data_IF_787015608870
#
_entry.id   IF_787015608870
#
_cell.length_a   1.000
_cell.length_b   1.000
_cell.length_c   1.000
_cell.angle_alpha   90.00
_cell.angle_beta   90.00
_cell.angle_gamma   90.00
#
_symmetry.space_group_name_H-M   'P 1'
#
loop_
_entity.id
_entity.type
_entity.pdbx_description
1 polymer ?
#
# COMPACT_ATOMS: atom_id res chain seq x y z
N UNK A 1 -14.08 13.47 -16.95
CA UNK A 1 -12.96 12.90 -16.85
C UNK A 1 -12.74 11.46 -16.53
N UNK A 2 -12.23 11.17 -17.83
CA UNK A 2 -12.57 9.37 -17.83
C UNK A 2 -10.56 8.96 -17.43
N UNK A 3 -10.75 8.24 -16.84
CA UNK A 3 -9.37 7.38 -15.63
C UNK A 3 -9.45 5.99 -15.91
N UNK A 4 -8.01 5.54 -16.59
CA UNK A 4 -8.53 3.80 -16.54
C UNK A 4 -7.29 3.36 -16.14
N UNK A 5 -7.67 3.22 -14.91
CA UNK A 5 -6.76 2.78 -13.05
C UNK A 5 -5.92 1.57 -13.48
N UNK A 6 -5.05 1.04 -14.18
CA UNK A 6 -4.24 -0.50 -14.55
C UNK A 6 -3.51 -0.60 -13.31
N UNK A 7 -3.69 -1.94 -12.88
CA UNK A 7 -3.22 -2.39 -11.35
C UNK A 7 -2.60 -3.91 -12.11
N UNK A 8 -2.06 -4.76 -11.24
CA UNK A 8 -1.85 -6.07 -11.07
C UNK A 8 -2.46 -6.91 -10.46
N UNK A 9 -3.53 -5.84 -9.62
CA UNK A 9 -4.10 -7.04 -8.18
C UNK A 9 -5.24 -5.38 -7.80
N UNK A 10 -6.46 -5.73 -7.18
CA UNK A 10 -7.50 -4.54 -6.94
C UNK A 10 -8.17 -5.56 -5.75
N UNK A 11 -8.85 -5.29 -4.73
CA UNK A 11 -9.90 -5.90 -3.74
C UNK A 11 -11.30 -5.30 -4.42
N UNK A 12 -11.87 -6.06 -4.12
CA UNK A 12 -11.58 -7.33 -3.68
C UNK A 12 -11.33 -8.75 -4.60
N UNK A 13 -11.20 -8.72 -6.28
CA UNK A 13 -11.26 -9.39 -6.30
C UNK A 13 -9.56 -10.36 -6.27
N UNK A 14 -8.58 -9.66 -6.42
CA UNK A 14 -7.45 -10.39 -5.91
C UNK A 14 -6.36 -9.39 -5.11
N UNK A 15 -5.77 -9.88 -4.09
CA UNK A 15 -4.61 -9.12 -3.08
C UNK A 15 -3.79 -9.93 -2.48
N UNK A 16 -2.86 -9.64 -2.53
CA UNK A 16 -2.00 -9.53 -2.18
C UNK A 16 -0.43 -8.59 -1.20
N UNK A 17 -1.36 -7.45 -1.61
CA UNK A 17 -0.39 -6.43 -0.71
C UNK A 17 -1.40 -5.51 -0.86
N UNK A 18 -0.84 -3.84 -0.30
CA UNK A 18 -1.50 -3.00 -0.15
C UNK A 18 -2.41 -2.06 -1.79
N UNK A 19 -1.40 -2.72 -2.74
CA UNK A 19 -1.76 -2.12 -3.96
C UNK A 19 -3.45 -2.56 -4.23
N UNK A 20 -3.63 -3.45 -3.94
CA UNK A 20 -4.91 -3.91 -4.11
C UNK A 20 -5.86 -3.33 -2.84
N UNK A 21 -5.78 -2.56 -2.27
CA UNK A 21 -6.77 -1.84 -0.94
C UNK A 21 -6.55 -0.43 -1.54
N UNK A 22 -5.58 0.19 -2.42
CA UNK A 22 -5.40 1.40 -3.22
C UNK A 22 -6.45 1.30 -4.16
N UNK A 23 -5.52 0.67 -5.14
CA UNK A 23 -6.81 -0.14 -6.89
C UNK A 23 -8.18 -0.58 -6.37
N UNK A 24 -8.62 -1.36 -5.25
CA UNK A 24 -9.76 -0.99 -4.73
C UNK A 24 -10.98 0.29 -4.63
N UNK A 25 -9.83 1.08 -3.56
CA UNK A 25 -10.89 2.09 -3.04
C UNK A 25 -10.89 3.57 -3.55
N UNK A 26 -9.65 3.54 -4.07
CA UNK A 26 -9.62 5.11 -4.89
C UNK A 26 -10.40 5.18 -5.84
N UNK A 27 -10.14 4.48 -6.93
CA UNK A 27 -11.62 4.39 -8.02
C UNK A 27 -13.10 4.45 -7.51
N UNK A 28 -13.11 3.83 -6.30
CA UNK A 28 -14.43 3.93 -5.82
C UNK A 28 -14.66 5.74 -5.08
N UNK A 29 -13.69 6.30 -4.47
CA UNK A 29 -13.88 7.63 -4.17
C UNK A 29 -13.82 8.03 -5.68
N UNK A 30 -12.67 8.43 -6.19
CA UNK A 30 -13.56 9.01 -7.71
C UNK A 30 -14.52 9.15 -8.59
N UNK A 31 -15.10 7.72 -8.17
CA UNK A 31 -16.24 7.78 -9.26
C UNK A 31 -17.34 8.26 -8.24
N UNK A 32 -17.36 8.37 -6.80
CA UNK A 32 -18.42 9.33 -5.80
C UNK A 32 -18.19 10.53 -6.31
N UNK A 33 -16.81 10.93 -6.48
CA UNK A 33 -16.85 12.58 -7.20
C UNK A 33 -16.91 12.73 -8.17
N UNK A 34 -17.45 11.89 -8.97
CA UNK A 34 -17.86 12.28 -10.71
C UNK A 34 -17.02 12.20 -11.59
N UNK A 35 -15.90 11.18 -11.13
CA UNK A 35 -15.13 10.76 -12.21
C UNK A 35 -15.30 9.47 -12.71
N UNK A 36 -15.43 9.14 -14.18
CA UNK A 36 -15.81 8.08 -14.67
C UNK A 36 -14.63 7.46 -14.58
N UNK A 37 -13.86 6.69 -13.52
CA UNK A 37 -13.17 5.50 -13.70
C UNK A 37 -13.15 4.27 -13.54
N UNK A 38 -12.42 3.46 -14.19
CA UNK A 38 -12.45 1.90 -14.13
C UNK A 38 -10.81 1.56 -13.94
N UNK A 39 -11.09 0.19 -13.69
CA UNK A 39 -9.79 -0.79 -13.42
C UNK A 39 -9.73 -1.50 -14.17
N UNK A 40 -8.33 -2.15 -14.62
CA UNK A 40 -8.08 -3.25 -15.55
C UNK A 40 -7.16 -4.40 -14.85
N UNK A 41 -7.09 -5.38 -14.52
CA UNK A 41 -6.30 -6.31 -14.06
C UNK A 41 -6.42 -7.51 -14.44
N UNK A 42 -5.22 -8.41 -14.19
CA UNK A 42 -5.51 -9.73 -14.77
C UNK A 42 -6.73 -10.58 -14.32
N UNK A 43 -6.77 -11.40 -14.94
CA UNK A 43 -7.67 -12.44 -14.42
C UNK A 43 -6.64 -13.58 -14.25
N UNK A 44 -6.92 -13.64 -12.56
CA UNK A 44 -6.28 -14.63 -12.02
C UNK A 44 -7.06 -16.07 -11.84
N UNK A 45 -5.64 -17.30 -12.07
CA UNK A 45 -6.73 -18.50 -11.34
C UNK A 45 -7.37 -18.48 -10.15
N UNK A 46 -7.05 -17.71 -9.31
CA UNK A 46 -7.79 -17.87 -7.83
C UNK A 46 -8.71 -16.19 -7.36
N UNK A 47 -8.83 -15.85 -8.54
CA UNK A 47 -9.54 -14.80 -8.51
C UNK A 47 -11.16 -15.23 -7.64
N UNK A 48 -11.50 -14.10 -6.83
CA UNK A 48 -12.67 -13.61 -6.34
C UNK A 48 -13.71 -13.53 -7.17
N UNK A 49 -14.98 -14.03 -7.04
CA UNK A 49 -16.48 -13.34 -7.46
C UNK A 49 -16.34 -13.42 -9.24
N UNK A 50 -16.09 -14.60 -9.49
CA UNK A 50 -15.54 -15.05 -10.79
C UNK A 50 -16.92 -15.28 -11.60
N UNK A 51 -17.37 -15.56 -10.45
CA UNK A 51 -19.40 -15.49 -11.29
C UNK A 51 -20.17 -14.56 -11.82
N UNK A 52 -19.44 -13.28 -11.20
CA UNK A 52 -20.39 -12.46 -11.83
C UNK A 52 -19.45 -11.51 -13.02
N UNK A 53 -18.51 -12.25 -13.25
CA UNK A 53 -17.92 -11.80 -14.96
C UNK A 53 -18.74 -11.95 -15.89
N UNK A 54 -18.76 -10.95 -17.06
CA UNK A 54 -19.60 -11.11 -17.92
C UNK A 54 -18.38 -10.87 -19.13
N UNK A 55 -17.92 -11.89 -20.07
CA UNK A 55 -17.04 -11.60 -21.07
C UNK A 55 -17.60 -11.01 -22.17
N UNK A 56 -16.95 -10.42 -22.53
CA UNK A 56 -16.63 -8.91 -23.53
C UNK A 56 -16.20 -9.53 -25.16
N UNK A 57 -15.43 -9.34 -24.98
CA UNK A 57 -14.67 -10.31 -26.56
C UNK A 57 -13.17 -10.57 -26.18
N UNK A 58 -12.56 -11.24 -27.16
CA UNK A 58 -11.18 -11.44 -27.47
C UNK A 58 -10.79 -10.79 -28.56
N UNK A 59 -9.31 -10.96 -28.23
CA UNK A 59 -8.69 -10.13 -29.55
C UNK A 59 -6.91 -10.89 -29.31
N UNK A 60 -5.97 -10.80 -29.95
CA UNK A 60 -4.52 -11.07 -30.15
C UNK A 60 -3.67 -9.67 -29.72
N UNK A 61 -2.50 -10.15 -28.67
CA UNK A 61 -1.80 -9.17 -28.01
C UNK A 61 -0.74 -9.41 -28.59
N UNK A 62 0.07 -8.95 -29.42
CA UNK A 62 1.73 -8.88 -29.73
C UNK A 62 2.88 -8.67 -28.47
N UNK A 63 3.23 -9.74 -28.34
CA UNK A 63 4.53 -9.80 -27.39
C UNK A 63 6.22 -10.51 -28.27
N UNK A 64 6.78 -9.59 -28.31
CA UNK A 64 7.78 -9.66 -29.40
C UNK A 64 7.23 -9.83 -30.64
N UNK A 65 8.13 -11.01 -31.17
CA UNK A 65 7.54 -11.72 -32.83
C UNK A 65 6.17 -12.69 -32.29
N UNK A 66 5.80 -12.77 -31.36
CA UNK A 66 4.77 -13.67 -31.20
C UNK A 66 3.17 -13.36 -30.97
N UNK A 67 1.93 -13.53 -31.30
CA UNK A 67 0.70 -13.09 -31.01
C UNK A 67 0.37 -13.90 -30.09
N UNK A 68 -0.38 -13.68 -28.75
CA UNK A 68 -1.12 -14.17 -27.51
C UNK A 68 -2.51 -13.88 -27.68
N UNK A 69 -3.11 -14.94 -27.12
CA UNK A 69 -4.51 -14.91 -27.38
C UNK A 69 -4.97 -13.75 -25.66
N UNK A 70 -5.67 -12.97 -25.86
CA UNK A 70 -6.16 -12.63 -24.59
C UNK A 70 -8.09 -12.02 -24.44
N UNK A 71 -8.43 -12.70 -23.54
CA UNK A 71 -10.08 -12.68 -23.41
C UNK A 71 -10.22 -11.77 -22.43
N UNK A 72 -11.02 -10.72 -22.80
CA UNK A 72 -11.74 -9.53 -22.17
C UNK A 72 -12.98 -9.83 -20.94
N UNK A 73 -12.83 -9.41 -19.88
CA UNK A 73 -14.14 -10.09 -18.97
C UNK A 73 -14.47 -8.09 -18.60
N UNK A 74 -15.52 -8.43 -17.65
CA UNK A 74 -15.87 -6.94 -17.22
C UNK A 74 -16.75 -7.44 -15.89
N UNK A 75 -16.71 -6.65 -14.94
CA UNK A 75 -17.70 -7.15 -13.61
C UNK A 75 -18.06 -5.47 -13.05
N UNK A 76 -18.94 -4.99 -12.62
CA UNK A 76 -19.45 -3.65 -11.91
C UNK A 76 -19.58 -4.17 -10.48
N UNK A 77 -18.56 -3.49 -9.50
CA UNK A 77 -18.52 -3.46 -8.13
C UNK A 77 -18.50 -1.99 -7.77
N UNK A 78 -19.32 -1.34 -6.68
CA UNK A 78 -19.28 -0.47 -6.15
C UNK A 78 -19.39 1.08 -6.94
N UNK A 79 -20.33 1.01 -8.17
CA UNK A 79 -20.29 1.83 -9.26
C UNK A 79 -18.71 1.87 -10.33
N UNK A 80 -18.18 1.13 -9.64
CA UNK A 80 -16.76 1.03 -10.38
C UNK A 80 -16.78 -0.21 -11.88
N UNK A 81 -16.35 -0.10 -12.44
CA UNK A 81 -16.06 -0.84 -14.09
C UNK A 81 -14.96 -1.58 -13.72
N UNK A 82 -14.41 -2.92 -13.79
CA UNK A 82 -13.69 -3.32 -13.63
C UNK A 82 -13.42 -4.59 -15.09
N UNK A 83 -12.23 -4.19 -15.68
CA UNK A 83 -11.93 -5.30 -16.94
C UNK A 83 -10.87 -6.28 -16.11
N UNK A 84 -10.79 -7.14 -16.72
CA UNK A 84 -10.18 -8.42 -16.58
C UNK A 84 -9.44 -8.93 -17.75
N UNK A 85 -7.82 -9.05 -17.66
CA UNK A 85 -7.54 -9.57 -18.74
C UNK A 85 -7.29 -11.15 -18.89
N UNK A 86 -7.83 -11.75 -19.69
CA UNK A 86 -7.36 -13.20 -19.73
C UNK A 86 -6.62 -14.07 -20.72
N UNK A 87 -6.14 -14.40 -20.10
CA UNK A 87 -4.77 -15.39 -20.89
C UNK A 87 -4.53 -16.27 -19.63
N UNK A 88 -5.56 -17.75 -19.56
CA UNK A 88 -4.93 -18.97 -18.48
C UNK A 88 -3.48 -19.07 -18.81
N UNK A 89 -2.59 -18.77 -19.93
CA UNK A 89 -1.56 -19.41 -19.58
C UNK A 89 -0.52 -18.64 -18.02
N UNK A 90 -0.75 -17.61 -18.76
CA UNK A 90 0.02 -16.37 -18.12
C UNK A 90 -0.71 -16.39 -16.42
N UNK A 91 -1.82 -16.50 -16.45
CA UNK A 91 -2.86 -15.65 -14.97
C UNK A 91 -3.02 -16.53 -14.43
N UNK A 92 -3.99 -18.11 -14.98
CA UNK A 92 -4.09 -19.56 -14.11
C UNK A 92 -3.00 -19.97 -13.68
N UNK A 93 -2.26 -19.53 -12.38
CA UNK A 93 -1.92 -19.78 -11.64
C UNK A 93 -1.45 -19.92 -10.14
N UNK A 94 -0.98 -20.93 -9.33
CA UNK A 94 -1.12 -20.67 -7.95
C UNK A 94 -0.12 -19.29 -7.08
N UNK A 95 -0.73 -18.14 -7.58
CA UNK A 95 -0.22 -17.06 -7.10
C UNK A 95 -0.23 -15.90 -7.97
N UNK A 96 0.04 -14.52 -7.52
CA UNK A 96 -0.18 -13.73 -8.27
C UNK A 96 1.26 -13.38 -9.11
N UNK A 97 2.72 -13.54 -8.30
CA UNK A 97 3.89 -13.35 -8.49
C UNK A 97 5.13 -14.19 -8.49
N UNK A 98 6.16 -14.00 -8.62
CA UNK A 98 7.24 -15.11 -8.56
C UNK A 98 7.04 -16.33 -9.61
N UNK A 99 6.72 -16.15 -10.58
CA UNK A 99 7.37 -16.96 -11.73
C UNK A 99 8.33 -16.41 -12.60
N UNK A 100 9.10 -17.26 -13.29
CA UNK A 100 10.26 -16.98 -13.66
C UNK A 100 9.87 -16.41 -15.05
N UNK A 101 8.71 -16.28 -15.63
CA UNK A 101 7.76 -15.64 -16.77
C UNK A 101 7.59 -14.06 -16.53
N UNK A 102 7.39 -13.75 -15.47
CA UNK A 102 6.66 -12.79 -14.88
C UNK A 102 7.17 -11.40 -15.88
N UNK A 103 7.98 -11.66 -16.21
CA UNK A 103 8.73 -10.29 -17.61
C UNK A 103 7.71 -10.18 -18.38
N UNK A 104 7.49 -11.58 -19.25
CA UNK A 104 6.66 -11.87 -20.29
C UNK A 104 5.27 -11.17 -19.88
N UNK A 105 4.88 -11.81 -18.67
CA UNK A 105 3.50 -12.22 -18.16
C UNK A 105 3.02 -10.85 -18.22
N UNK A 106 3.59 -9.46 -17.75
CA UNK A 106 3.64 -8.25 -17.19
C UNK A 106 3.79 -7.50 -18.32
N UNK A 107 4.79 -7.79 -19.37
CA UNK A 107 4.72 -7.18 -20.91
C UNK A 107 3.84 -7.51 -21.35
N UNK A 108 3.24 -8.93 -21.80
CA UNK A 108 1.88 -8.78 -21.97
C UNK A 108 0.91 -8.46 -21.41
N UNK A 109 0.65 -8.06 -20.03
CA UNK A 109 -0.71 -7.33 -19.60
C UNK A 109 -0.15 -5.99 -19.85
N UNK A 110 0.93 -5.31 -19.84
CA UNK A 110 0.83 -3.81 -19.90
C UNK A 110 0.67 -3.55 -21.67
N UNK A 111 0.61 -4.23 -22.60
CA UNK A 111 -0.02 -3.97 -23.67
C UNK A 111 -1.03 -4.16 -24.42
N UNK A 112 -1.77 -5.40 -23.18
CA UNK A 112 -3.42 -5.68 -23.79
C UNK A 112 -4.07 -4.51 -22.97
N UNK A 113 -3.52 -3.55 -21.80
CA UNK A 113 -4.10 -2.52 -21.26
C UNK A 113 -4.60 -1.49 -22.85
N UNK A 114 -3.56 -1.36 -23.57
CA UNK A 114 -3.83 -0.74 -24.98
C UNK A 114 -4.12 -1.06 -25.88
N UNK A 115 -4.54 -2.54 -26.03
CA UNK A 115 -4.90 -2.93 -26.88
C UNK A 115 -6.60 -3.36 -27.01
N UNK A 116 -6.84 -3.47 -25.68
CA UNK A 116 -8.31 -3.75 -25.01
C UNK A 116 -9.30 -2.63 -25.59
N UNK A 117 -8.60 -1.47 -25.83
CA UNK A 117 -9.06 0.09 -26.02
C UNK A 117 -9.67 0.01 -27.66
N UNK A 118 -8.81 -1.01 -27.81
CA UNK A 118 -9.68 -0.83 -29.84
C UNK A 118 -10.86 -1.65 -29.50
N UNK A 119 -11.83 -2.43 -28.80
CA UNK A 119 -12.41 -2.93 -28.43
C UNK A 119 -13.49 -2.76 -27.52
N UNK A 120 -13.54 -1.52 -26.65
CA UNK A 120 -14.36 -1.27 -25.96
C UNK A 120 -14.84 0.04 -26.47
N UNK A 121 -15.86 0.69 -25.89
CA UNK A 121 -16.01 1.74 -25.58
C UNK A 121 -15.42 3.05 -25.13
N UNK A 122 -14.83 2.66 -24.35
CA UNK A 122 -14.20 3.66 -23.05
C UNK A 122 -12.97 4.23 -24.04
N UNK A 123 -12.88 5.22 -23.58
CA UNK A 123 -11.83 6.35 -23.84
C UNK A 123 -11.64 6.73 -23.04
N UNK A 124 -9.84 6.51 -22.41
CA UNK A 124 -9.33 7.35 -21.08
C UNK A 124 -9.03 8.66 -21.98
N UNK A 125 -9.18 9.79 -20.50
CA UNK A 125 -8.50 10.80 -21.07
C UNK A 125 -6.93 10.46 -20.48
N UNK A 126 -6.96 9.55 -19.34
CA UNK A 126 -5.72 9.07 -18.46
C UNK A 126 -5.45 7.55 -18.04
N UNK A 127 -4.68 7.14 -18.61
CA UNK A 127 -4.20 5.74 -17.91
C UNK A 127 -3.39 5.73 -16.81
N UNK A 128 -3.63 5.28 -15.71
CA UNK A 128 -2.60 5.45 -14.55
C UNK A 128 -2.14 3.96 -13.92
N UNK A 129 -0.60 4.15 -14.45
CA UNK A 129 -0.50 2.45 -13.79
C UNK A 129 0.46 2.41 -12.78
N UNK A 130 0.04 1.18 -12.27
CA UNK A 130 0.85 1.15 -10.97
C UNK A 130 1.47 0.17 -10.81
N UNK A 131 3.19 0.52 -10.20
CA UNK A 131 4.12 -0.50 -10.18
C UNK A 131 4.32 -0.96 -11.17
N UNK A 132 5.36 -1.69 -11.28
CA UNK A 132 6.29 -2.38 -12.61
C UNK A 132 5.56 -3.14 -13.30
N UNK A 133 4.47 -4.04 -13.04
CA UNK A 133 3.81 -4.64 -13.40
C UNK A 133 2.99 -3.83 -14.91
N UNK A 134 3.02 -2.90 -14.58
CA UNK A 134 2.23 -1.65 -15.83
C UNK A 134 3.20 -0.98 -16.03
N UNK A 135 4.19 -1.05 -15.81
CA UNK A 135 5.33 -0.14 -16.40
C UNK A 135 5.69 -0.06 -18.06
N UNK A 136 5.47 -0.96 -18.80
CA UNK A 136 5.22 -1.11 -19.94
C UNK A 136 4.49 -0.05 -20.57
N UNK A 137 3.02 0.03 -20.03
CA UNK A 137 2.11 0.86 -20.82
C UNK A 137 2.58 1.63 -21.57
N UNK A 138 2.72 3.19 -20.16
CA UNK A 138 3.23 4.10 -21.45
C UNK A 138 4.38 3.96 -22.14
N UNK A 139 5.42 3.16 -22.19
CA UNK A 139 6.70 2.64 -22.73
C UNK A 139 6.13 2.66 -24.35
N UNK A 140 4.95 1.56 -24.40
CA UNK A 140 4.29 1.05 -25.52
C UNK A 140 3.31 2.24 -26.14
N UNK A 141 2.39 3.02 -25.31
CA UNK A 141 1.93 4.11 -25.80
C UNK A 141 2.78 4.77 -26.61
N UNK A 142 4.19 5.53 -25.90
CA UNK A 142 4.42 6.33 -27.00
C UNK A 142 5.20 5.73 -27.93
N UNK A 143 5.84 4.01 -28.38
CA UNK A 143 6.73 4.03 -29.19
C UNK A 143 5.93 3.52 -30.54
N UNK A 144 4.54 2.55 -29.76
CA UNK A 144 3.71 2.18 -30.74
C UNK A 144 2.11 2.64 -31.17
N UNK A 145 1.82 3.44 -29.98
CA UNK A 145 0.20 3.52 -30.21
C UNK A 145 0.36 5.09 -30.13
N UNK A 146 0.93 6.04 -29.77
CA UNK A 146 0.70 7.65 -29.43
C UNK A 146 0.82 8.15 -30.92
N UNK A 147 1.33 8.10 -32.41
CA UNK A 147 0.76 8.16 -33.71
C UNK A 147 -0.96 7.66 -34.01
N UNK A 148 -1.55 7.10 -33.32
CA UNK A 148 -3.19 6.89 -33.59
C UNK A 148 -3.90 8.00 -33.23
N UNK A 149 -5.03 8.06 -33.74
CA UNK A 149 -5.63 9.49 -33.77
C UNK A 149 -6.12 9.50 -32.09
N UNK A 150 -6.96 7.68 -31.85
CA UNK A 150 -7.69 6.92 -30.66
C UNK A 150 -6.81 7.25 -28.79
N UNK A 151 -5.13 7.54 -29.55
CA UNK A 151 -4.24 7.60 -28.29
C UNK A 151 -3.58 8.50 -28.30
N UNK A 152 -3.95 9.57 -29.54
CA UNK A 152 -2.73 10.41 -29.43
C UNK A 152 -3.21 11.67 -28.29
N UNK A 153 -3.68 11.38 -27.47
CA UNK A 153 -4.30 12.71 -26.70
C UNK A 153 -4.38 11.82 -25.27
N UNK A 154 -4.72 10.36 -25.15
CA UNK A 154 -4.32 9.77 -23.56
C UNK A 154 -2.91 10.39 -23.09
N UNK A 155 -3.05 10.70 -21.78
CA UNK A 155 -2.22 11.03 -20.87
C UNK A 155 -2.09 9.44 -20.30
N UNK A 156 -1.11 9.91 -19.53
CA UNK A 156 -0.16 8.83 -18.19
C UNK A 156 0.55 9.26 -17.33
N UNK A 157 0.16 8.70 -16.17
CA UNK A 157 -0.16 9.08 -14.81
C UNK A 157 0.51 7.30 -14.39
N UNK A 158 2.49 7.38 -13.81
CA UNK A 158 2.90 6.46 -13.01
C UNK A 158 2.93 6.24 -11.87
N UNK A 159 2.17 5.47 -11.05
CA UNK A 159 2.44 5.75 -9.39
C UNK A 159 3.26 4.27 -9.05
N UNK A 160 4.68 4.62 -8.01
CA UNK A 160 5.08 4.00 -7.46
C UNK A 160 4.65 3.38 -5.77
N UNK A 161 4.23 2.31 -5.91
CA UNK A 161 4.32 2.08 -4.51
C UNK A 161 4.87 1.42 -3.74
N UNK A 162 6.11 0.75 -4.19
CA UNK A 162 7.54 0.10 -4.19
C UNK A 162 8.42 -0.28 -4.63
N UNK A 163 9.46 1.45 -4.36
CA UNK A 163 10.82 1.08 -5.59
C UNK A 163 11.49 0.32 -5.52
N UNK A 164 11.30 -0.85 -5.10
CA UNK A 164 12.24 -2.05 -4.35
C UNK A 164 12.03 -2.89 -5.41
N UNK A 165 10.54 -3.06 -5.91
CA UNK A 165 10.06 -3.49 -6.98
C UNK A 165 10.31 -3.48 -8.22
N UNK A 166 10.90 -3.46 -9.12
CA UNK A 166 11.38 -2.53 -10.41
C UNK A 166 11.28 -3.11 -11.96
N UNK A 167 11.08 -4.46 -11.67
CA UNK A 167 11.12 -5.44 -12.84
C UNK A 167 12.14 -5.86 -13.95
N UNK A 168 13.38 -6.28 -13.27
CA UNK A 168 14.51 -5.69 -13.38
C UNK A 168 15.20 -6.99 -14.67
N UNK A 169 15.47 -7.51 -15.54
CA UNK A 169 15.49 -8.66 -16.40
C UNK A 169 16.36 -8.77 -17.19
N UNK A 170 17.01 -9.74 -18.04
CA UNK A 170 18.61 -9.58 -18.66
C UNK A 170 17.82 -8.35 -20.05
N UNK A 171 18.84 -8.21 -20.97
CA UNK A 171 18.37 -6.96 -21.91
C UNK A 171 17.91 -7.98 -23.20
N UNK A 172 17.84 -8.95 -23.30
CA UNK A 172 16.87 -10.08 -23.88
C UNK A 172 15.91 -10.05 -24.22
N UNK A 173 15.64 -9.84 -23.04
CA UNK A 173 13.49 -9.73 -22.91
C UNK A 173 12.90 -8.67 -24.01
N UNK A 174 14.20 -7.39 -23.90
CA UNK A 174 13.43 -6.21 -24.57
C UNK A 174 12.76 -6.40 -26.12
N UNK A 175 13.79 -7.02 -26.79
CA UNK A 175 13.45 -7.54 -28.03
C UNK A 175 12.40 -8.64 -28.54
N UNK A 176 13.09 -9.90 -27.97
CA UNK A 176 12.13 -10.83 -27.46
C UNK A 176 10.87 -11.29 -27.11
N UNK A 177 10.75 -10.55 -25.95
CA UNK A 177 9.24 -10.23 -25.10
C UNK A 177 8.82 -9.18 -25.43
N UNK A 178 9.41 -7.83 -24.93
CA UNK A 178 8.37 -6.74 -25.14
C UNK A 178 8.26 -6.30 -26.67
N UNK A 179 8.95 -6.78 -27.75
CA UNK A 179 9.56 -5.95 -28.85
C UNK A 179 9.71 -4.94 -29.30
N UNK A 180 10.62 -4.35 -28.19
CA UNK A 180 11.51 -3.29 -28.25
C UNK A 180 12.90 -3.52 -28.80
N UNK A 181 12.81 -3.30 -29.78
CA UNK A 181 13.94 -2.95 -30.70
C UNK A 181 14.94 -2.29 -30.56
N UNK A 182 16.55 -2.32 -30.82
CA UNK A 182 17.99 -1.99 -30.74
C UNK A 182 17.58 -0.08 -30.52
N UNK A 183 16.69 -0.23 -31.22
CA UNK A 183 16.64 1.37 -31.29
C UNK A 183 16.48 2.27 -30.21
N UNK A 184 15.35 1.44 -30.01
CA UNK A 184 14.09 2.26 -28.68
C UNK A 184 14.57 1.35 -26.97
N UNK A 185 15.96 0.52 -27.12
CA UNK A 185 16.03 -0.26 -26.07
C UNK A 185 16.31 0.86 -24.97
N UNK A 186 17.07 1.61 -25.05
CA UNK A 186 17.67 2.86 -24.40
C UNK A 186 16.43 3.46 -23.26
N UNK A 187 15.28 3.49 -23.93
CA UNK A 187 14.16 3.58 -23.58
C UNK A 187 13.97 3.06 -21.67
N UNK A 188 14.65 1.78 -21.77
CA UNK A 188 14.05 0.81 -20.89
C UNK A 188 15.02 0.25 -19.96
N UNK A 189 16.67 0.18 -20.91
CA UNK A 189 17.81 0.00 -20.42
C UNK A 189 18.43 0.61 -19.25
N UNK A 190 18.43 0.47 -18.23
CA UNK A 190 19.13 0.85 -17.14
C UNK A 190 20.34 0.24 -16.57
N UNK A 191 21.28 0.58 -16.02
CA UNK A 191 22.15 -0.31 -15.54
C UNK A 191 23.23 -1.78 -16.04
N UNK A 192 22.86 -1.94 -17.34
CA UNK A 192 23.10 -3.16 -18.00
C UNK A 192 21.87 -4.19 -17.86
N UNK A 193 20.97 -3.77 -17.58
CA UNK A 193 19.54 -4.60 -17.41
C UNK A 193 18.44 -3.88 -17.83
N UNK A 194 17.60 -4.66 -18.33
CA UNK A 194 16.12 -4.11 -18.83
C UNK A 194 15.04 -3.72 -17.55
N UNK A 195 15.02 -2.37 -17.19
CA UNK A 195 14.13 -2.10 -15.92
C UNK A 195 12.88 -1.74 -16.40
N UNK A 196 11.88 -1.74 -16.37
CA UNK A 196 10.43 -1.74 -16.86
C UNK A 196 10.50 -0.49 -15.56
N UNK A 197 10.36 -0.73 -14.73
CA UNK A 197 10.16 1.02 -14.15
C UNK A 197 10.92 2.16 -14.14
N UNK A 198 12.31 2.04 -14.99
CA UNK A 198 12.62 3.28 -15.44
C UNK A 198 11.86 3.33 -16.68
N UNK A 199 11.50 2.73 -17.64
CA UNK A 199 10.76 3.03 -18.65
C UNK A 199 9.69 3.45 -18.91
N UNK A 200 8.63 3.62 -17.40
CA UNK A 200 7.64 4.17 -17.19
C UNK A 200 8.06 5.36 -16.65
N UNK A 201 9.03 5.54 -15.90
CA UNK A 201 9.13 7.22 -15.55
C UNK A 201 10.07 7.44 -16.71
N UNK A 202 10.73 7.41 -17.46
CA UNK A 202 10.94 8.02 -18.71
C UNK A 202 9.61 8.72 -19.62
N UNK A 203 9.16 7.58 -19.98
CA UNK A 203 7.95 7.78 -20.84
C UNK A 203 6.23 8.14 -20.33
N UNK A 204 6.36 8.38 -18.62
CA UNK A 204 4.82 8.55 -18.49
C UNK A 204 5.24 10.49 -17.88
N UNK A 205 4.13 11.01 -18.30
CA UNK A 205 3.82 12.14 -18.59
C UNK A 205 3.74 12.87 -17.06
N UNK A 206 3.32 12.14 -16.16
CA UNK A 206 3.52 12.13 -14.05
C UNK A 206 3.90 10.98 -14.00
N UNK A 207 4.71 11.30 -12.53
CA UNK A 207 4.97 9.87 -11.88
C UNK A 207 4.79 10.67 -10.48
N UNK A 208 4.17 9.53 -9.86
CA UNK A 208 3.56 9.64 -8.24
C UNK A 208 3.87 8.41 -7.62
N UNK A 209 4.32 8.82 -6.25
CA UNK A 209 4.15 7.62 -5.38
C UNK A 209 3.15 8.13 -4.29
N UNK A 210 3.01 7.32 -3.12
CA UNK A 210 2.20 7.13 -2.41
C UNK A 210 2.30 7.90 -1.17
N UNK A 211 3.48 8.90 -0.58
CA UNK A 211 3.23 9.82 0.13
C UNK A 211 4.54 11.49 -0.32
N UNK A 212 4.14 12.40 0.57
CA UNK A 212 5.03 13.07 -0.55
C UNK A 212 6.61 13.25 0.30
N UNK A 213 6.71 12.92 1.58
CA UNK A 213 7.86 12.41 2.33
C UNK A 213 8.88 11.56 1.54
N UNK A 214 7.75 9.80 1.08
CA UNK A 214 8.88 9.22 -0.02
C UNK A 214 9.28 9.34 -0.94
N UNK A 215 8.19 10.78 -1.63
CA UNK A 215 8.71 11.36 -3.12
C UNK A 215 10.02 11.99 -3.06
N UNK A 216 10.41 12.43 -1.61
CA UNK A 216 11.99 13.08 -1.71
C UNK A 216 12.80 11.54 -0.67
N UNK A 217 12.65 10.95 -0.10
CA UNK A 217 13.43 9.92 0.16
C UNK A 217 13.48 9.21 -0.85
N UNK A 218 12.72 8.58 -2.43
CA UNK A 218 13.58 7.83 -3.34
C UNK A 218 14.00 9.00 -4.31
N UNK A 219 14.30 10.07 -4.03
CA UNK A 219 15.75 10.63 -4.74
C UNK A 219 17.21 10.87 -4.19
N UNK A 220 16.76 9.74 -3.23
CA UNK A 220 18.32 9.71 -2.10
C UNK A 220 18.73 7.99 -2.32
N UNK A 221 20.15 7.82 -2.64
CA UNK A 221 20.66 6.88 -2.72
C UNK A 221 20.33 5.41 -1.77
N UNK A 222 19.94 5.71 -0.77
CA UNK A 222 19.46 4.84 0.14
C UNK A 222 18.03 4.41 0.20
N UNK A 223 17.63 5.42 -0.07
CA UNK A 223 15.86 4.62 -0.42
C UNK A 223 15.56 4.56 -2.09
N UNK A 224 16.47 4.73 -2.95
CA UNK A 224 16.35 4.40 -4.64
C UNK A 224 15.88 3.49 -5.16
N UNK A 225 16.82 2.24 -4.18
CA UNK A 225 17.43 1.00 -5.04
C UNK A 225 18.05 1.49 -6.26
N UNK A 226 18.72 2.45 -6.67
CA UNK A 226 19.67 2.88 -7.55
C UNK A 226 18.98 3.56 -8.20
N UNK A 227 17.64 4.02 -8.12
CA UNK A 227 17.29 4.79 -9.48
C UNK A 227 17.24 6.50 -9.08
N UNK A 228 18.17 7.10 -8.32
CA UNK A 228 18.00 8.21 -7.82
C UNK A 228 18.31 9.07 -8.97
N UNK A 229 18.95 8.73 -9.90
CA UNK A 229 19.99 9.61 -10.63
C UNK A 229 18.91 10.13 -11.56
N UNK A 230 18.27 8.88 -12.09
CA UNK A 230 17.19 9.21 -12.87
C UNK A 230 15.67 10.42 -12.21
N UNK A 231 15.37 9.90 -11.10
CA UNK A 231 14.67 10.47 -10.31
C UNK A 231 14.79 12.10 -10.17
N UNK A 232 15.87 12.46 -9.80
CA UNK A 232 16.27 13.56 -9.53
C UNK A 232 15.83 13.96 -10.89
N UNK A 233 16.60 13.65 -12.02
CA UNK A 233 16.47 14.02 -13.68
C UNK A 233 15.25 14.22 -13.66
N UNK A 234 14.06 13.43 -12.95
CA UNK A 234 13.06 13.63 -13.62
C UNK A 234 12.29 14.26 -12.24
N UNK A 235 12.76 14.74 -11.91
CA UNK A 235 12.01 15.50 -10.25
C UNK A 235 10.75 16.29 -10.64
N UNK A 236 10.94 16.73 -11.85
CA UNK A 236 9.46 18.16 -12.42
C UNK A 236 8.09 17.58 -13.00
N UNK A 237 8.44 16.37 -12.54
CA UNK A 237 7.37 15.65 -12.47
C UNK A 237 6.51 14.55 -11.66
N UNK A 238 7.36 14.30 -10.47
CA UNK A 238 7.34 13.90 -9.18
C UNK A 238 7.06 14.21 -8.70
N UNK A 239 5.76 13.49 -7.79
CA UNK A 239 5.10 14.05 -6.54
C UNK A 239 4.53 12.78 -5.81
N UNK A 240 4.11 13.13 -4.70
CA UNK A 240 3.87 12.07 -3.11
C UNK A 240 2.14 13.02 -3.16
N UNK A 241 1.59 11.62 -3.02
CA UNK A 241 0.22 11.67 -2.80
C UNK A 241 -0.15 10.42 -1.73
N UNK A 242 -0.45 11.10 -0.44
CA UNK A 242 -0.60 9.92 1.06
C UNK A 242 -1.92 9.06 0.71
N UNK A 243 -2.04 7.82 0.70
CA UNK A 243 -2.68 7.02 0.76
C UNK A 243 -3.74 7.12 1.43
N UNK A 244 -5.23 6.75 1.71
CA UNK A 244 -6.36 6.81 2.58
C UNK A 244 -6.68 5.35 2.85
N UNK A 245 -7.53 5.40 4.14
CA UNK A 245 -8.06 3.86 4.47
C UNK A 245 -9.26 3.55 3.94
N UNK A 246 -9.98 2.82 3.97
CA UNK A 246 -11.21 2.50 3.93
C UNK A 246 -12.20 2.81 5.35
N UNK A 247 -12.42 3.51 5.02
CA UNK A 247 -13.41 4.24 6.68
C UNK A 247 -14.78 3.75 7.40
N UNK A 248 -15.00 2.34 5.74
CA UNK A 248 -16.35 1.95 6.39
C UNK A 248 -15.88 0.46 6.60
N UNK A 249 -14.40 -0.41 6.11
CA UNK A 249 -14.32 -1.23 6.75
C UNK A 249 -13.76 -1.06 7.93
N UNK A 250 -12.91 0.18 7.85
CA UNK A 250 -12.19 0.27 9.37
C UNK A 250 -12.89 1.41 10.08
N UNK A 251 -13.97 0.92 11.14
CA UNK A 251 -14.91 1.47 11.34
C UNK A 251 -15.06 0.91 12.83
N UNK A 252 -14.71 1.75 13.69
CA UNK A 252 -14.99 0.81 15.64
C UNK A 252 -16.24 1.19 15.67
N UNK A 253 -17.37 2.07 15.12
CA UNK A 253 -18.34 2.01 15.41
C UNK A 253 -19.41 0.92 14.79
N UNK A 254 -18.99 0.12 14.10
CA UNK A 254 -19.54 -0.86 12.84
C UNK A 254 -18.91 -2.23 12.74
N UNK A 255 -17.86 -2.22 13.45
CA UNK A 255 -16.79 -3.61 13.10
C UNK A 255 -17.59 -4.56 14.25
N UNK A 256 -17.75 -5.77 13.36
CA UNK A 256 -18.39 -6.78 13.93
C UNK A 256 -17.64 -7.93 14.62
N UNK A 257 -16.46 -7.58 14.91
CA UNK A 257 -15.16 -8.22 14.81
C UNK A 257 -14.49 -7.53 16.83
N UNK A 258 -14.97 -6.80 16.97
CA UNK A 258 -14.64 -5.96 17.76
C UNK A 258 -15.71 -6.22 18.99
N UNK A 259 -14.59 -6.31 20.80
CA UNK A 259 -15.56 -6.83 21.59
C UNK A 259 -17.15 -5.37 21.55
N UNK A 260 -16.67 -4.44 22.31
CA UNK A 260 -17.91 -3.37 21.72
C UNK A 260 -17.46 -2.11 20.59
N UNK A 261 -18.54 -1.83 20.00
CA UNK A 261 -18.06 -0.77 19.04
C UNK A 261 -18.18 0.47 19.88
N UNK A 262 -18.14 1.43 19.39
CA UNK A 262 -17.48 2.79 19.96
C UNK A 262 -17.38 3.80 18.47
N UNK A 263 -16.92 5.13 19.08
CA UNK A 263 -16.95 5.96 18.28
C UNK A 263 -15.86 7.10 19.15
N UNK A 264 -15.72 8.55 18.18
CA UNK A 264 -14.99 9.42 19.33
C UNK A 264 -15.27 10.44 20.39
N UNK A 265 -16.85 10.10 20.81
CA UNK A 265 -17.37 10.37 21.66
C UNK A 265 -17.72 8.77 22.57
N UNK A 266 -17.39 7.78 22.36
CA UNK A 266 -18.05 6.42 23.12
C UNK A 266 -16.41 6.27 23.33
N UNK A 267 -15.78 6.24 22.90
CA UNK A 267 -14.09 5.68 23.29
C UNK A 267 -13.96 5.15 24.19
N UNK A 268 -13.90 5.77 25.29
CA UNK A 268 -13.75 5.67 26.41
C UNK A 268 -14.09 4.24 27.16
N UNK A 269 -15.24 4.21 27.03
CA UNK A 269 -16.12 3.22 27.89
C UNK A 269 -15.60 1.74 26.41
N UNK A 270 -15.91 1.94 25.35
CA UNK A 270 -15.47 0.85 24.25
C UNK A 270 -14.18 0.18 24.31
N UNK A 271 -13.21 1.26 24.27
CA UNK A 271 -12.09 0.67 24.42
C UNK A 271 -11.88 0.08 25.49
N UNK A 272 -11.71 0.52 27.04
CA UNK A 272 -12.17 -0.40 27.95
C UNK A 272 -12.46 -1.63 27.78
N UNK A 273 -13.72 -1.58 27.02
CA UNK A 273 -13.99 -3.04 26.90
C UNK A 273 -13.37 -4.16 26.30
N UNK A 274 -12.93 -3.55 24.94
CA UNK A 274 -11.74 -4.19 24.11
C UNK A 274 -10.27 -4.73 24.15
N UNK A 275 -10.18 -3.78 25.23
CA UNK A 275 -8.85 -4.37 25.78
C UNK A 275 -8.90 -4.86 27.04
N UNK A 276 -9.83 -5.22 27.59
CA UNK A 276 -10.16 -6.44 28.74
C UNK A 276 -10.32 -7.63 27.83
N UNK A 277 -10.96 -7.19 27.02
CA UNK A 277 -11.33 -8.55 25.89
C UNK A 277 -9.73 -8.71 25.08
N UNK A 278 -9.28 -7.95 24.82
CA UNK A 278 -7.80 -8.32 24.45
C UNK A 278 -6.24 -9.19 25.41
N UNK A 279 -7.30 -8.41 26.30
CA UNK A 279 -5.62 -9.06 27.82
C UNK A 279 -6.57 -10.54 28.25
N UNK A 280 -7.63 -10.65 28.10
CA UNK A 280 -8.23 -12.29 28.44
C UNK A 280 -7.60 -13.08 26.90
N UNK A 281 -7.61 -12.74 25.69
CA UNK A 281 -7.28 -13.71 24.65
C UNK A 281 -5.65 -13.90 24.47
N UNK A 282 -4.94 -13.20 25.08
CA UNK A 282 -3.97 -12.96 25.41
C UNK A 282 -3.06 -13.87 26.72
N UNK A 283 -4.74 -13.40 27.69
CA UNK A 283 -3.55 -14.26 29.23
C UNK A 283 -2.75 -13.16 29.95
N UNK A 284 -3.19 -11.50 29.73
CA UNK A 284 -2.37 -10.77 30.35
C UNK A 284 -3.07 -10.39 31.49
N UNK A 285 -2.26 -9.45 31.97
CA UNK A 285 -3.07 -8.69 33.38
C UNK A 285 -3.93 -7.82 33.27
N UNK A 286 -4.64 -7.61 34.48
CA UNK A 286 -5.48 -6.42 34.08
C UNK A 286 -5.76 -5.75 35.18
N UNK A 287 -4.33 -5.07 35.43
CA UNK A 287 -3.67 -4.20 36.33
C UNK A 287 -3.51 -2.55 35.59
N UNK A 288 -4.25 -2.17 34.87
CA UNK A 288 -4.06 -1.12 34.01
C UNK A 288 -3.28 -0.53 33.66
N UNK A 289 -1.96 -1.24 33.39
CA UNK A 289 -0.55 -1.07 32.54
C UNK A 289 -1.08 -0.79 31.00
N UNK A 290 -0.64 0.07 30.50
CA UNK A 290 -0.30 0.16 28.79
C UNK A 290 -0.26 -1.19 28.12
N UNK A 291 -1.02 -1.28 27.11
CA UNK A 291 -0.75 -2.28 26.04
C UNK A 291 0.14 -1.66 24.73
N UNK A 292 1.06 -2.12 24.61
CA UNK A 292 1.98 -1.75 23.42
C UNK A 292 1.47 -2.89 22.48
N UNK A 293 1.29 -2.55 21.06
CA UNK A 293 1.00 -3.68 19.97
C UNK A 293 1.61 -3.11 18.77
N UNK A 294 2.41 -4.41 18.41
CA UNK A 294 2.82 -4.38 16.57
C UNK A 294 1.83 -5.42 15.85
N UNK A 295 1.86 -5.30 15.14
CA UNK A 295 0.66 -5.84 13.49
C UNK A 295 1.72 -5.46 12.47
N UNK A 296 2.68 -6.60 12.56
CA UNK A 296 3.24 -6.14 10.94
C UNK A 296 3.76 -8.00 10.26
N UNK A 297 4.40 -7.84 9.28
CA UNK A 297 5.12 -8.74 8.94
C UNK A 297 6.86 -8.58 9.40
N UNK A 298 6.96 -9.85 10.73
CA UNK A 298 8.15 -10.26 11.16
C UNK A 298 9.59 -9.81 10.68
N UNK A 299 9.78 -8.93 10.02
CA UNK A 299 11.37 -8.81 8.88
C UNK A 299 11.72 -7.48 9.55
N UNK A 300 13.31 -7.39 9.06
CA UNK A 300 14.33 -6.45 9.39
C UNK A 300 13.66 -5.22 8.98
N UNK A 301 13.36 -4.69 7.69
CA UNK A 301 12.82 -3.11 7.27
C UNK A 301 11.70 -2.72 8.45
N UNK A 302 10.74 -3.48 8.92
CA UNK A 302 9.34 -3.56 9.58
C UNK A 302 10.00 -2.62 11.06
N UNK A 303 11.45 -2.70 11.14
CA UNK A 303 12.17 -2.30 12.40
C UNK A 303 11.77 -3.72 13.80
N UNK A 304 11.90 -4.87 13.83
CA UNK A 304 11.48 -5.44 14.67
C UNK A 304 12.85 -5.71 15.65
N UNK A 305 14.03 -5.48 14.76
CA UNK A 305 15.26 -5.50 15.54
C UNK A 305 15.55 -4.77 16.73
N UNK A 306 14.78 -3.22 16.47
CA UNK A 306 14.49 -2.01 17.63
C UNK A 306 13.43 -2.87 18.52
N UNK A 307 12.57 -3.39 18.63
CA UNK A 307 11.65 -3.58 19.50
C UNK A 307 12.48 -5.29 19.97
N UNK A 308 12.70 -5.67 19.22
CA UNK A 308 13.33 -6.93 20.32
C UNK A 308 14.46 -5.65 21.22
N UNK A 309 15.37 -5.27 20.82
CA UNK A 309 16.63 -4.42 21.16
C UNK A 309 15.80 -3.47 22.73
N UNK A 310 14.61 -3.48 22.67
CA UNK A 310 14.21 -2.88 23.76
C UNK A 310 13.02 -3.33 24.69
N UNK A 311 12.41 -4.39 23.97
CA UNK A 311 11.24 -5.21 24.56
C UNK A 311 11.47 -5.68 26.11
N UNK A 312 12.28 -6.17 26.89
CA UNK A 312 12.66 -6.27 27.79
C UNK A 312 12.79 -4.84 28.82
N UNK A 313 13.26 -3.76 28.18
CA UNK A 313 12.92 -2.51 28.88
C UNK A 313 12.10 -2.24 29.04
N UNK A 314 10.94 -2.35 27.73
CA UNK A 314 9.36 -1.73 28.01
C UNK A 314 8.85 -2.65 29.20
N UNK A 315 8.95 -4.47 29.32
CA UNK A 315 8.15 -4.89 30.39
C UNK A 315 8.98 -4.17 31.56
N UNK A 316 10.13 -3.95 31.94
CA UNK A 316 10.68 -3.41 33.09
C UNK A 316 9.87 -2.09 33.18
N UNK A 317 9.01 -1.06 32.60
CA UNK A 317 8.30 -0.01 33.00
C UNK A 317 6.87 -0.49 33.18
N UNK A 318 6.36 -1.93 33.19
CA UNK A 318 5.10 -1.98 33.62
C UNK A 318 4.25 -2.05 32.47
N UNK A 319 4.79 -2.12 30.98
CA UNK A 319 4.08 -2.47 30.08
C UNK A 319 4.02 -3.71 29.35
N UNK A 320 2.44 -3.98 28.53
CA UNK A 320 2.47 -5.10 28.37
C UNK A 320 2.55 -4.82 26.44
N UNK A 321 3.01 -6.32 26.12
CA UNK A 321 3.45 -6.07 24.59
C UNK A 321 2.61 -6.85 23.91
N UNK A 322 2.15 -6.77 22.85
CA UNK A 322 1.28 -7.99 21.83
C UNK A 322 2.00 -7.63 20.48
N UNK A 323 2.21 -8.70 20.20
CA UNK A 323 2.75 -8.80 18.68
C UNK A 323 1.79 -9.92 18.01
N UNK A 324 1.46 -9.44 16.40
CA UNK A 324 0.89 -10.26 15.93
C UNK A 324 1.84 -10.08 14.59
N UNK A 325 1.61 -11.20 14.17
CA UNK A 325 2.75 -11.68 12.61
C UNK A 325 3.43 -12.38 12.27
N UNK A 326 4.00 -12.93 10.68
CA UNK A 326 4.77 -14.07 10.78
C UNK A 326 6.07 -13.50 9.75
N UNK A 327 6.89 -14.13 9.58
CA UNK A 327 7.87 -13.54 8.95
C UNK A 327 9.50 -14.30 9.01
N UNK A 328 10.19 -13.45 9.70
CA UNK A 328 11.89 -14.50 9.72
C UNK A 328 11.91 -14.98 11.01
N UNK A 329 12.24 -16.40 10.82
CA UNK A 329 12.17 -17.25 12.42
C UNK A 329 13.11 -16.96 13.14
N UNK A 330 14.38 -15.77 13.13
CA UNK A 330 14.78 -15.32 14.10
C UNK A 330 13.95 -14.76 15.47
N UNK A 331 12.81 -13.50 14.21
CA UNK A 331 11.93 -12.75 14.91
C UNK A 331 10.71 -13.62 16.05
N UNK A 332 10.19 -14.56 14.84
CA UNK A 332 9.79 -15.80 15.58
C UNK A 332 9.98 -15.74 16.65
N UNK A 333 10.79 -16.86 16.56
CA UNK A 333 11.48 -16.94 18.31
C UNK A 333 11.83 -16.23 19.17
N UNK A 334 12.48 -15.32 19.05
CA UNK A 334 13.06 -14.23 19.85
C UNK A 334 11.27 -13.76 20.45
N UNK A 335 10.03 -13.49 19.82
CA UNK A 335 8.95 -13.40 20.52
C UNK A 335 8.42 -14.51 21.71
N UNK A 336 8.09 -15.65 20.83
CA UNK A 336 7.58 -17.06 21.37
C UNK A 336 8.81 -16.89 22.57
N UNK A 337 9.54 -16.94 22.95
CA UNK A 337 10.89 -17.07 24.05
C UNK A 337 10.25 -15.65 25.16
N UNK A 338 10.14 -14.65 24.49
CA UNK A 338 10.42 -13.40 25.10
C UNK A 338 8.81 -13.65 26.01
N UNK A 339 7.09 -14.48 25.48
CA UNK A 339 6.28 -14.52 25.70
C UNK A 339 6.76 -15.31 26.68
N UNK A 340 7.02 -16.83 26.80
CA UNK A 340 7.06 -17.59 27.44
C UNK A 340 7.83 -17.86 28.96
N UNK A 341 8.70 -16.60 28.59
CA UNK A 341 9.39 -16.03 29.62
C UNK A 341 8.57 -14.97 30.87
N UNK A 342 7.67 -14.30 30.09
CA UNK A 342 6.86 -12.99 30.64
C UNK A 342 5.20 -13.55 30.64
N UNK A 343 4.72 -14.57 31.38
CA UNK A 343 3.49 -14.48 31.33
C UNK A 343 2.76 -13.48 31.90
N UNK A 344 1.67 -13.50 31.44
CA UNK A 344 0.28 -12.36 31.78
C UNK A 344 1.06 -11.36 31.71
N UNK A 345 2.03 -10.46 30.19
CA UNK A 345 2.39 -9.47 30.08
C UNK A 345 2.80 -9.55 28.54
N UNK A 346 3.23 -10.26 27.96
CA UNK A 346 3.24 -10.58 26.75
C UNK A 346 2.70 -11.52 26.25
N UNK A 347 2.07 -11.46 25.03
CA UNK A 347 0.67 -11.70 23.70
C UNK A 347 1.76 -11.78 22.50
N UNK A 348 1.51 -13.27 22.27
CA UNK A 348 2.03 -13.19 21.29
C UNK A 348 1.28 -14.17 19.64
N UNK A 349 0.76 -13.52 18.71
CA UNK A 349 0.41 -14.68 17.60
C UNK A 349 1.04 -14.72 16.32
N UNK A 350 2.14 -15.83 16.22
CA UNK A 350 2.47 -15.87 14.83
C UNK A 350 1.41 -16.33 13.80
N UNK A 351 1.42 -15.51 12.36
CA UNK A 351 0.54 -16.16 11.54
C UNK A 351 0.11 -14.57 11.08
N UNK A 352 -1.15 -14.62 10.35
CA UNK A 352 -2.14 -13.65 9.78
C UNK A 352 -3.42 -13.94 10.29
N UNK A 353 -4.15 -12.98 11.15
CA UNK A 353 -5.30 -13.22 11.22
C UNK A 353 -6.40 -11.67 11.72
N UNK A 354 -6.71 -11.62 10.31
CA UNK A 354 -7.61 -10.07 10.36
C UNK A 354 -7.78 -9.67 11.20
N UNK A 355 -9.18 -10.85 11.96
CA UNK A 355 -10.19 -10.50 12.92
C UNK A 355 -8.98 -10.26 14.19
N UNK A 356 -8.29 -10.96 14.87
CA UNK A 356 -7.22 -10.40 15.33
C UNK A 356 -6.51 -8.96 15.35
N UNK A 357 -6.36 -8.30 14.22
CA UNK A 357 -5.82 -7.09 13.87
C UNK A 357 -6.55 -6.20 14.31
N UNK A 358 -7.92 -6.46 14.04
CA UNK A 358 -9.19 -5.33 14.10
C UNK A 358 -9.23 -5.62 16.35
N UNK A 359 -9.34 -6.33 16.49
CA UNK A 359 -9.47 -6.86 18.19
C UNK A 359 -8.00 -5.25 18.65
N UNK A 360 -7.02 -6.10 17.90
CA UNK A 360 -5.76 -5.76 18.86
C UNK A 360 -5.69 -4.02 18.49
N UNK A 361 -6.35 -3.50 17.12
CA UNK A 361 -6.58 -2.44 16.91
C UNK A 361 -7.55 -1.23 18.03
N UNK A 362 -8.31 -2.03 18.29
CA UNK A 362 -9.56 -1.37 19.24
C UNK A 362 -9.04 -1.71 20.76
N UNK A 363 -8.15 -3.04 21.06
CA UNK A 363 -7.98 -2.97 22.43
C UNK A 363 -6.76 -2.97 22.84
N UNK A 364 -5.63 -2.34 22.13
CA UNK A 364 -4.21 -1.44 22.10
C UNK A 364 -5.21 -0.30 22.86
N UNK A 365 -3.49 0.16 23.50
CA UNK A 365 -3.41 1.67 23.86
C UNK A 365 -2.09 2.40 22.93
N UNK A 366 -1.22 1.43 22.77
CA UNK A 366 0.03 1.99 21.71
C UNK A 366 0.15 1.60 20.63
N UNK A 367 0.85 2.12 19.53
CA UNK A 367 0.59 0.84 18.55
C UNK A 367 2.11 1.32 17.95
N UNK A 368 2.93 0.00 17.44
CA UNK A 368 4.58 0.16 17.07
C UNK A 368 4.55 0.31 15.77
N UNK A 369 5.21 0.97 15.28
CA UNK A 369 5.72 1.20 13.43
C UNK A 369 7.31 1.60 13.38
N UNK A 370 8.42 1.22 13.89
CA UNK A 370 9.10 1.44 13.97
C UNK A 370 10.24 1.41 12.02
N UNK A 371 9.29 1.33 11.66
CA UNK A 371 9.84 0.88 10.28
C UNK A 371 11.18 1.46 9.48
N UNK A 372 12.03 0.92 9.35
CA UNK A 372 13.42 1.33 8.49
C UNK A 372 12.93 2.60 7.59
N UNK A 373 11.99 1.50 6.57
CA UNK A 373 11.11 2.29 5.46
C UNK A 373 10.00 2.16 5.15
N UNK A 374 8.95 3.22 4.96
CA UNK A 374 7.68 2.96 4.69
C UNK A 374 6.74 3.69 3.98
N UNK A 375 6.65 3.05 2.53
CA UNK A 375 6.22 4.32 1.46
C UNK A 375 4.81 4.93 1.50
N UNK A 376 3.79 4.55 2.67
CA UNK A 376 3.00 4.80 3.01
C UNK A 376 2.53 4.51 4.31
N UNK A 377 2.36 3.12 4.31
CA UNK A 377 2.01 2.53 6.07
C UNK A 377 0.59 2.88 5.85
N UNK A 378 -0.55 1.55 6.18
CA UNK A 378 -1.52 2.00 6.20
C UNK A 378 -2.50 1.69 8.18
N UNK A 379 -1.84 0.78 8.73
CA UNK A 379 -1.48 0.25 10.03
C UNK A 379 -1.60 1.66 10.93
N UNK A 380 -1.10 2.70 11.10
CA UNK A 380 -0.87 3.95 11.91
C UNK A 380 -2.21 4.98 11.66
N UNK A 381 -2.78 4.59 10.63
CA UNK A 381 -3.88 5.40 10.36
C UNK A 381 -4.90 4.27 10.64
N UNK A 382 -5.19 3.68 10.64
CA UNK A 382 -5.83 2.58 11.19
C UNK A 382 -6.02 2.51 13.06
N UNK A 383 -4.82 2.49 13.16
CA UNK A 383 -4.81 2.17 14.88
C UNK A 383 -5.19 3.95 14.90
N UNK A 384 -5.02 5.10 14.39
CA UNK A 384 -5.43 6.51 14.63
C UNK A 384 -6.86 6.27 14.82
N UNK A 385 -7.39 5.65 13.35
CA UNK A 385 -9.06 5.01 13.61
C UNK A 385 -9.93 4.59 15.14
N UNK A 386 -8.75 3.39 15.01
CA UNK A 386 -9.47 2.82 16.36
C UNK A 386 -9.10 3.67 17.89
N UNK A 387 -8.54 4.83 17.89
CA UNK A 387 -8.10 5.52 19.03
C UNK A 387 -6.79 4.85 19.82
N UNK A 388 -6.20 4.16 19.11
CA UNK A 388 -4.60 3.54 19.56
C UNK A 388 -3.15 4.64 18.99
N UNK A 389 -3.13 4.92 20.21
CA UNK A 389 -1.95 6.13 19.25
C UNK A 389 -0.73 5.59 18.60
N UNK A 390 -0.28 5.68 17.65
CA UNK A 390 0.98 5.40 17.09
C UNK A 390 1.50 5.91 17.67
N UNK A 391 3.11 4.90 17.86
CA UNK A 391 4.87 5.11 17.96
C UNK A 391 5.32 4.93 16.83
N UNK A 392 5.94 5.99 15.69
CA UNK A 392 6.47 5.89 14.56
C UNK A 392 7.84 6.72 14.35
N UNK A 393 8.80 5.96 13.50
CA UNK A 393 9.59 6.44 13.11
C UNK A 393 9.46 7.71 11.83
N UNK A 394 9.95 8.71 12.03
CA UNK A 394 9.62 9.75 11.12
C UNK A 394 10.43 9.12 9.53
N UNK A 395 9.42 8.44 8.44
CA UNK A 395 10.09 7.78 7.12
C UNK A 395 8.37 7.54 6.19
N UNK A 396 9.02 8.39 5.39
CA UNK A 396 7.77 8.31 4.24
C UNK A 396 6.29 8.49 4.72
N UNK A 397 5.31 7.68 4.37
CA UNK A 397 4.05 7.76 4.79
C UNK A 397 3.55 8.06 6.33
N UNK A 398 4.57 7.44 7.10
CA UNK A 398 4.09 7.47 8.68
C UNK A 398 4.51 9.09 9.21
N UNK A 399 5.82 9.73 8.20
CA UNK A 399 6.00 10.93 8.93
C UNK A 399 4.97 11.87 7.93
N UNK A 400 4.32 11.95 7.21
CA UNK A 400 3.08 12.77 6.00
C UNK A 400 1.71 12.18 7.34
N UNK A 401 1.60 10.97 7.58
CA UNK A 401 0.23 10.98 8.76
C UNK A 401 0.26 11.16 10.07
N UNK A 402 1.50 10.97 11.22
CA UNK A 402 1.82 11.07 11.86
C UNK A 402 2.17 11.71 12.60
N UNK A 403 2.25 12.72 13.54
CA UNK A 403 2.74 14.08 14.36
C UNK A 403 3.11 13.87 15.30
N UNK A 404 4.05 14.63 15.83
CA UNK A 404 4.70 14.23 17.00
C UNK A 404 3.40 15.04 18.49
N UNK A 405 3.12 14.51 19.42
CA UNK A 405 1.93 15.10 20.22
C UNK A 405 2.64 16.05 21.61
N UNK A 406 4.13 15.81 21.30
CA UNK A 406 4.71 16.83 22.83
C UNK A 406 4.17 18.35 22.39
N UNK A 407 4.09 18.70 20.84
CA UNK A 407 3.66 20.21 21.06
C UNK A 407 2.24 20.69 21.53
N UNK A 408 1.29 19.22 21.82
CA UNK A 408 -0.40 19.49 22.57
C UNK A 408 -1.42 19.33 20.94
N UNK A 409 -0.70 19.16 19.74
CA UNK A 409 -1.49 19.66 18.45
C UNK A 409 -1.37 18.20 17.79
N UNK A 410 -0.36 17.45 18.02
CA UNK A 410 -0.12 15.90 17.46
C UNK A 410 -1.65 14.79 17.57
N UNK A 411 -0.80 13.60 16.71
CA UNK A 411 -1.85 12.78 17.06
C UNK A 411 -0.80 11.42 17.45
N UNK A 412 0.25 11.36 17.69
CA UNK A 412 1.29 10.15 17.74
C UNK A 412 2.36 10.81 18.29
N UNK A 413 3.41 9.82 18.69
CA UNK A 413 4.67 9.79 18.83
C UNK A 413 5.64 9.22 18.13
N UNK A 414 6.56 10.37 17.79
CA UNK A 414 7.35 10.11 16.81
C UNK A 414 9.11 10.10 16.92
N UNK A 415 10.03 9.59 15.89
CA UNK A 415 11.39 9.41 16.27
C UNK A 415 12.20 9.58 14.93
N UNK A 416 13.47 10.54 14.76
CA UNK A 416 13.94 10.67 13.23
C UNK A 416 15.03 9.39 13.11
N UNK A 417 16.01 8.97 14.29
CA UNK A 417 16.66 7.96 13.38
C UNK A 417 16.87 6.66 13.62
N UNK A 418 17.08 5.80 13.18
CA UNK A 418 16.57 3.92 13.10
C UNK A 418 17.71 3.34 14.31
N UNK A 419 16.95 4.01 15.64
CA UNK A 419 18.09 3.16 16.39
C UNK A 419 17.33 2.98 17.66
N UNK A 420 17.72 1.68 18.67
CA UNK A 420 16.92 1.51 19.09
C UNK A 420 16.55 2.15 20.90
N UNK A 421 17.51 3.35 20.91
CA UNK A 421 17.35 4.51 22.13
C UNK A 421 15.94 5.46 21.93
N UNK A 422 16.39 5.81 20.25
CA UNK A 422 15.24 6.84 20.42
C UNK A 422 13.68 6.24 20.18
N UNK A 423 13.88 5.15 19.67
CA UNK A 423 12.59 4.34 19.72
C UNK A 423 11.71 4.18 21.62
N UNK A 424 12.76 3.48 21.79
CA UNK A 424 12.71 3.61 23.43
C UNK A 424 12.02 4.44 24.27
N UNK A 425 12.60 6.07 23.84
CA UNK A 425 12.28 7.30 24.39
C UNK A 425 11.19 7.40 24.14
N UNK A 426 10.57 6.65 22.92
CA UNK A 426 9.22 7.53 21.97
C UNK A 426 8.24 6.55 22.43
N UNK A 427 8.39 5.72 22.94
CA UNK A 427 7.66 4.89 24.04
C UNK A 427 7.63 4.78 25.33
N UNK A 428 8.54 5.47 25.85
CA UNK A 428 8.34 6.06 26.89
C UNK A 428 7.51 7.32 27.27
N UNK A 429 7.61 8.13 26.11
CA UNK A 429 7.03 9.42 26.60
C UNK A 429 5.69 9.04 25.96
N UNK A 430 5.54 7.80 25.24
CA UNK A 430 3.72 7.57 25.29
C UNK A 430 3.24 7.10 26.26
N UNK A 431 4.14 6.29 27.27
CA UNK A 431 3.73 5.71 28.39
C UNK A 431 3.43 6.60 29.64
N UNK A 432 4.04 7.58 29.53
CA UNK A 432 3.69 8.70 30.59
C UNK A 432 2.60 9.66 30.18
N UNK A 433 2.56 9.95 28.42
CA UNK A 433 0.93 10.38 28.26
C UNK A 433 -0.04 9.37 28.67
N UNK A 434 -0.08 8.30 28.48
CA UNK A 434 -1.39 7.12 28.86
C UNK A 434 -1.55 7.56 30.40
N UNK A 435 -0.48 7.87 31.02
CA UNK A 435 -1.35 7.98 32.61
C UNK A 435 -1.41 9.49 32.50
N UNK A 436 -1.21 10.50 31.87
CA UNK A 436 -2.42 11.97 32.19
C UNK A 436 -4.10 11.52 31.59
N UNK A 437 -3.98 11.68 32.60
CA UNK A 437 -5.70 11.05 32.68
C UNK A 437 -6.65 12.29 31.90
N UNK A 438 -6.35 13.90 31.71
CA UNK A 438 -7.33 14.76 31.56
C UNK A 438 -6.40 15.16 29.79
N UNK A 439 -4.97 14.63 29.50
CA UNK A 439 -4.18 14.71 28.24
C UNK A 439 -4.83 13.41 27.06
N UNK A 440 -4.53 12.05 28.08
CA UNK A 440 -4.89 11.21 26.49
C UNK A 440 -5.84 10.52 26.41
N UNK A 441 -7.28 11.47 26.78
CA UNK A 441 -8.52 11.21 26.10
C UNK A 441 -8.39 11.98 25.59
N UNK A 442 -7.93 13.24 25.10
CA UNK A 442 -7.57 14.44 24.24
C UNK A 442 -6.90 13.96 22.63
N UNK A 443 -6.27 13.37 23.16
CA UNK A 443 -5.12 12.85 22.21
C UNK A 443 -5.62 12.42 21.44
N UNK A 444 -5.94 10.44 22.12
CA UNK A 444 -7.25 9.45 21.78
C UNK A 444 -8.36 10.38 20.59
N UNK A 445 -8.87 11.07 21.28
CA UNK A 445 -10.03 12.06 20.16
C UNK A 445 -9.49 12.43 19.14
N UNK A 446 -8.30 13.62 18.91
CA UNK A 446 -7.54 13.40 18.19
C UNK A 446 -7.44 12.92 17.06
N UNK A 447 -6.65 11.66 17.70
CA UNK A 447 -6.46 10.53 16.57
C UNK A 447 -7.84 9.89 15.68
N UNK A 448 -8.90 9.81 16.67
CA UNK A 448 -10.14 9.13 15.58
C UNK A 448 -10.58 10.33 14.96
N UNK A 449 -10.14 11.51 14.98
CA UNK A 449 -11.10 12.32 14.10
C UNK A 449 -10.05 13.07 13.19
N UNK A 450 -9.14 12.24 13.14
CA UNK A 450 -8.20 12.76 11.64
C UNK A 450 -8.47 11.99 10.47
N UNK A 451 -8.84 12.75 9.19
CA UNK A 451 -9.61 12.17 8.08
C UNK A 451 -8.41 11.90 6.82
N UNK A 452 -8.07 10.13 7.13
CA UNK A 452 -7.53 9.30 6.81
C UNK A 452 -8.52 8.81 5.80
N UNK A 453 -9.34 9.37 5.49
CA UNK A 453 -10.10 8.77 4.42
C UNK A 453 -9.60 8.89 2.97
N UNK A 454 -10.24 8.26 1.97
CA UNK A 454 -9.88 7.71 0.67
C UNK A 454 -10.64 8.99 -0.07
N UNK A 455 -11.64 9.74 0.07
CA UNK A 455 -12.03 11.05 0.02
C UNK A 455 -11.43 12.12 0.20
N UNK A 456 -10.25 12.23 0.83
CA UNK A 456 -9.02 13.11 1.03
C UNK A 456 -8.17 12.59 0.06
N UNK A 457 -7.89 11.78 -0.47
CA UNK A 457 -6.90 11.12 -1.39
C UNK A 457 -7.20 11.26 -2.54
N UNK A 458 -8.26 10.88 -2.80
CA UNK A 458 -8.91 11.01 -3.94
C UNK A 458 -8.84 12.76 -5.05
N UNK A 459 -9.13 14.27 -3.64
CA UNK A 459 -8.80 15.46 -3.99
C UNK A 459 -7.63 15.62 -4.87
N UNK A 460 -6.90 14.93 -3.83
CA UNK A 460 -5.06 15.35 -4.44
C UNK A 460 -4.91 14.50 -5.79
N UNK A 461 -5.48 13.33 -6.60
CA UNK A 461 -5.49 12.31 -7.21
C UNK A 461 -6.21 13.26 -8.59
N UNK A 462 -7.55 13.87 -8.27
CA UNK A 462 -8.45 15.24 -9.04
C UNK A 462 -7.71 15.71 -9.18
N UNK A 463 -7.17 17.01 -8.66
CA UNK A 463 -5.66 17.95 -8.49
C UNK A 463 -4.63 18.02 -9.65
N UNK A 464 -4.17 16.32 -9.68
CA UNK A 464 -3.28 15.59 -10.63
C UNK A 464 -3.74 15.34 -11.54
N UNK A 465 -4.81 14.77 -12.16
CA UNK A 465 -5.61 14.19 -13.07
C UNK A 465 -5.86 15.36 -14.06
N UNK A 466 -6.32 16.58 -13.44
CA UNK A 466 -6.99 17.66 -13.48
C UNK A 466 -5.44 18.73 -14.19
N UNK A 467 -4.15 18.29 -13.96
CA UNK A 467 -3.21 18.84 -14.15
C UNK A 467 -2.68 18.66 -15.26
N UNK A 468 -2.68 16.90 -15.20
CA UNK A 468 -2.17 15.99 -16.28
C UNK A 468 -2.68 16.09 -17.40
N UNK A 469 -4.35 16.45 -17.61
CA UNK A 469 -4.75 16.85 -18.68
C UNK A 469 -4.79 18.08 -19.43
N UNK A 470 -4.48 18.60 -18.68
CA UNK A 470 -3.98 20.35 -19.49
C UNK A 470 -2.41 20.47 -19.66
N UNK A 471 -1.48 19.15 -19.80
CA UNK A 471 -0.56 18.85 -20.14
C UNK A 471 -0.28 19.46 -21.58
N UNK A 472 0.31 20.29 -22.30
CA UNK A 472 0.33 20.66 -23.66
C UNK A 472 2.09 19.57 -24.13
#
# INVERSE_FOLDING_TARGET
>A
MKILYAASEAAPFAKSGGLADVAGALPKALVRDGIDARVVMPLYGDLKFKDTLTYVTNFSVPVGWRSQYCGLFKAERDGVVFYFIDNEYYFKRSGQYGFYDDGERFAFFSRAILEMLFYTDFEPDIINGNDWQTALTPVYLNLYYRHLDKFSRIKTVFTIHNIAYQGKYGLDILEDTCGIGARDAHVVEYDGCANFMKGAIECADKVTTVSPTYAQEILDPWFSHGLDGLLRQKQYKLCGILNGIDVDVFNPATDPDIAKNYDAETFQEGKAVCKEALQDEFGLHKDGSPVMAMVTRLVGHKGVDLVQAIAEGLLQQGIELVILGSGEAQYENFFNELCARNPGRVGVYIGFNAKLAQQIYAGADIFLMPSRSEPCGLAQMVSCRYGTIPVIRETGGLKDSIHDSGDGYGNGFTFANYNAHELYEACWRAKEGYWQKDGWPVLVKRAMECDFSWSNSAKSYEGLYNEVVNLW
#
